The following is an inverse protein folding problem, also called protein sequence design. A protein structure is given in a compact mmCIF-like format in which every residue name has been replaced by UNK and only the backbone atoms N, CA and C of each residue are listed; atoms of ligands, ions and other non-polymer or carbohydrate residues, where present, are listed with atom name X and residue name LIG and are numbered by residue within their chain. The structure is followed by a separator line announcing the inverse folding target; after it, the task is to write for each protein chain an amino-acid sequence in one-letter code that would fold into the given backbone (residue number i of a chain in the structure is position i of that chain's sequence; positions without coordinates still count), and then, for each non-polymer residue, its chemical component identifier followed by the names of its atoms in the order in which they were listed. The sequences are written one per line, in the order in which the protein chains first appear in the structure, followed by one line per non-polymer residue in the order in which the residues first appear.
data_IF_456473196690
#
_entry.id   IF_456473196690
#
_cell.length_a   1.000
_cell.length_b   1.000
_cell.length_c   1.000
_cell.angle_alpha   90.00
_cell.angle_beta   90.00
_cell.angle_gamma   90.00
#
_symmetry.space_group_name_H-M   'P 1'
#
loop_
_entity.id
_entity.type
_entity.pdbx_description
1 polymer ?
#
# COMPACT_ATOMS: atom_id res chain seq x y z
N UNK A 1 -10.58 0.88 -14.45
CA UNK A 1 -10.88 1.61 -15.25
C UNK A 1 -10.04 2.60 -15.37
N UNK A 2 -9.14 2.73 -16.94
CA UNK A 2 -8.06 3.40 -17.19
C UNK A 2 -8.41 4.35 -17.94
N UNK A 3 -8.11 5.69 -18.12
CA UNK A 3 -8.72 6.54 -19.24
C UNK A 3 -8.50 6.77 -20.77
N UNK A 4 -9.50 6.68 -21.35
CA UNK A 4 -9.59 6.04 -22.77
C UNK A 4 -8.48 7.07 -23.70
N UNK A 5 -7.95 8.23 -23.52
CA UNK A 5 -6.72 8.86 -23.83
C UNK A 5 -5.84 8.45 -23.44
N UNK A 6 -5.65 7.52 -22.72
CA UNK A 6 -4.16 6.36 -22.67
C UNK A 6 -3.73 5.84 -23.86
N UNK A 7 -4.95 5.65 -24.98
CA UNK A 7 -5.20 4.28 -26.26
C UNK A 7 -4.83 2.91 -25.85
N UNK A 8 -4.63 3.03 -24.55
CA UNK A 8 -4.72 1.37 -24.08
C UNK A 8 -5.97 0.24 -24.71
N UNK A 9 -5.69 -0.96 -24.91
CA UNK A 9 -6.07 -2.03 -25.35
C UNK A 9 -7.44 -2.02 -24.18
N UNK A 10 -8.84 -1.59 -24.42
CA UNK A 10 -9.44 -1.65 -23.65
C UNK A 10 -9.58 -0.73 -22.41
N UNK A 11 -8.87 0.36 -22.62
CA UNK A 11 -9.37 1.51 -21.71
C UNK A 11 -10.74 1.51 -22.30
N UNK A 12 -11.45 1.60 -20.76
CA UNK A 12 -13.23 2.18 -20.45
C UNK A 12 -12.83 3.13 -19.40
N UNK A 13 -12.91 4.40 -19.23
CA UNK A 13 -12.93 4.62 -17.96
C UNK A 13 -12.04 6.56 -18.37
N UNK A 14 -12.60 7.43 -17.59
CA UNK A 14 -11.51 8.89 -17.11
C UNK A 14 -10.80 8.65 -16.26
N UNK A 15 -10.82 10.31 -16.20
CA UNK A 15 -9.64 10.75 -14.77
C UNK A 15 -10.23 10.05 -14.02
N UNK A 16 -11.50 10.14 -13.47
CA UNK A 16 -12.36 10.28 -12.05
C UNK A 16 -12.34 8.72 -11.76
N UNK A 17 -12.51 8.29 -12.19
CA UNK A 17 -12.69 6.69 -12.39
C UNK A 17 -11.24 5.63 -12.13
N UNK A 18 -10.07 6.45 -12.62
CA UNK A 18 -8.78 6.09 -12.52
C UNK A 18 -8.55 6.45 -11.17
N UNK A 19 -9.11 8.15 -10.48
CA UNK A 19 -8.25 7.79 -9.22
C UNK A 19 -8.73 7.54 -8.32
N UNK A 20 -10.46 7.21 -8.86
CA UNK A 20 -10.95 5.85 -7.89
C UNK A 20 -10.38 4.48 -7.54
N UNK A 21 -9.86 4.19 -8.58
CA UNK A 21 -9.14 2.96 -8.82
C UNK A 21 -7.93 3.04 -8.08
N UNK A 22 -7.28 3.74 -7.87
CA UNK A 22 -5.94 3.76 -7.54
C UNK A 22 -6.26 4.08 -6.14
N UNK A 23 -7.01 4.99 -6.12
CA UNK A 23 -7.85 5.66 -4.10
C UNK A 23 -7.79 3.95 -3.54
N UNK A 24 -8.52 2.91 -4.10
CA UNK A 24 -9.11 1.40 -3.43
C UNK A 24 -7.93 0.87 -3.50
N UNK A 25 -6.99 0.68 -4.89
CA UNK A 25 -5.92 0.13 -5.03
C UNK A 25 -4.58 0.05 -3.84
N UNK A 26 -4.82 1.08 -3.44
CA UNK A 26 -3.57 1.82 -2.75
C UNK A 26 -3.92 1.96 -0.98
N UNK A 27 -5.20 1.72 -0.74
CA UNK A 27 -5.57 1.15 0.09
C UNK A 27 -6.01 0.03 0.83
N UNK A 28 -6.11 -0.97 -0.28
CA UNK A 28 -6.05 -2.08 -0.42
C UNK A 28 -4.80 -2.80 0.10
N UNK A 29 -3.48 -2.37 -0.88
CA UNK A 29 -2.48 -3.03 -1.13
C UNK A 29 -1.38 -1.95 0.25
N UNK A 30 -1.72 -1.23 0.83
CA UNK A 30 -1.40 -0.66 2.18
C UNK A 30 -1.51 -0.97 3.43
N UNK A 31 -2.86 -1.23 3.21
CA UNK A 31 -3.80 -1.93 4.55
C UNK A 31 -2.97 -3.53 4.28
N UNK A 32 -2.88 -4.12 3.46
CA UNK A 32 -2.53 -5.51 3.43
C UNK A 32 -0.98 -5.35 4.45
N UNK A 33 0.04 -4.54 3.94
CA UNK A 33 1.03 -4.40 4.56
C UNK A 33 0.96 -4.44 6.14
N UNK A 34 0.22 -3.65 6.27
CA UNK A 34 0.42 -3.24 8.24
C UNK A 34 -0.66 -4.34 8.38
N UNK A 35 -1.89 -4.93 8.22
CA UNK A 35 -2.42 -5.58 8.39
C UNK A 35 -1.73 -7.28 8.68
N UNK A 36 -0.83 -7.70 7.94
CA UNK A 36 0.39 -8.51 7.78
C UNK A 36 1.44 -8.59 9.21
N UNK A 37 1.75 -7.34 9.21
CA UNK A 37 2.16 -7.02 10.79
C UNK A 37 1.22 -7.32 11.84
N UNK A 38 0.42 -6.78 11.78
CA UNK A 38 -0.37 -7.36 12.94
C UNK A 38 -0.61 -8.18 13.47
N UNK A 39 -1.11 -9.40 12.16
CA UNK A 39 -1.56 -10.72 12.45
C UNK A 39 -0.42 -11.41 12.92
N UNK A 40 1.57 -11.11 12.38
CA UNK A 40 2.92 -11.51 12.90
C UNK A 40 2.59 -11.33 14.63
N UNK A 41 2.73 -10.15 14.87
CA UNK A 41 2.24 -9.57 16.06
C UNK A 41 1.19 -10.33 17.15
N UNK A 42 0.01 -10.70 16.81
CA UNK A 42 -1.01 -11.59 17.36
C UNK A 42 -0.15 -13.09 17.98
N UNK A 43 0.17 -13.85 16.73
CA UNK A 43 0.65 -14.95 16.89
C UNK A 43 1.85 -14.66 17.85
N UNK A 44 2.87 -13.44 17.58
CA UNK A 44 4.10 -13.55 18.35
C UNK A 44 3.14 -13.25 20.35
N UNK A 45 2.47 -12.43 20.33
CA UNK A 45 1.75 -12.37 21.71
C UNK A 45 1.56 -13.54 22.53
N UNK A 46 0.24 -14.32 21.34
CA UNK A 46 0.04 -15.19 21.86
C UNK A 46 0.77 -16.52 22.70
N UNK A 47 1.60 -16.58 21.12
CA UNK A 47 2.32 -18.08 21.59
C UNK A 47 3.56 -17.69 22.38
N UNK A 48 4.23 -16.89 22.03
CA UNK A 48 5.59 -16.30 22.51
C UNK A 48 5.66 -15.66 24.23
N UNK A 49 4.87 -15.03 24.18
CA UNK A 49 4.19 -14.34 25.30
C UNK A 49 3.11 -14.47 26.39
N UNK A 50 2.78 -15.70 25.50
CA UNK A 50 1.68 -16.55 26.20
C UNK A 50 0.22 -15.43 26.71
N UNK A 51 0.06 -14.78 26.13
CA UNK A 51 -1.34 -13.64 26.09
C UNK A 51 -2.31 -14.49 25.84
N UNK A 52 -3.11 -14.05 26.61
CA UNK A 52 -5.05 -14.02 26.39
C UNK A 52 -5.39 -14.04 25.23
N UNK A 53 -6.24 -14.66 24.27
CA UNK A 53 -6.94 -13.99 23.42
C UNK A 53 -7.77 -13.07 23.66
N UNK A 54 -8.29 -12.88 24.92
CA UNK A 54 -8.97 -12.07 25.65
C UNK A 54 -8.85 -10.46 25.78
N UNK A 55 -7.39 -10.76 26.34
CA UNK A 55 -6.23 -9.53 26.64
C UNK A 55 -5.94 -8.71 25.35
N UNK A 56 -5.99 -9.82 24.38
CA UNK A 56 -5.75 -8.84 23.03
C UNK A 56 -6.81 -8.31 22.49
N UNK A 57 -7.75 -8.82 22.30
CA UNK A 57 -9.20 -8.51 21.81
C UNK A 57 -9.59 -7.05 22.35
N UNK A 58 -9.86 -7.30 23.79
CA UNK A 58 -10.28 -5.98 24.25
C UNK A 58 -9.05 -4.46 24.22
N UNK A 59 -7.91 -5.18 24.72
CA UNK A 59 -7.17 -3.93 24.50
C UNK A 59 -6.10 -3.27 23.47
N UNK A 60 -5.80 -4.34 22.39
CA UNK A 60 -4.70 -4.35 21.16
C UNK A 60 -5.34 -4.36 19.77
N UNK A 61 -6.98 -5.19 19.66
CA UNK A 61 -7.10 -5.45 18.38
C UNK A 61 -7.87 -3.85 17.84
N UNK A 62 -8.45 -3.32 18.56
CA UNK A 62 -9.59 -2.25 18.07
C UNK A 62 -8.96 -1.10 17.92
N UNK A 63 -7.69 -0.61 18.55
CA UNK A 63 -6.49 0.32 18.63
C UNK A 63 -6.07 0.36 17.83
N UNK A 64 -5.33 -1.18 17.30
CA UNK A 64 -4.62 -1.18 16.18
C UNK A 64 -5.71 -1.08 14.96
N UNK A 65 -6.75 -1.84 14.47
CA UNK A 65 -7.64 -1.47 13.18
C UNK A 65 -7.73 0.08 13.18
N UNK A 66 -7.91 0.38 14.22
CA UNK A 66 -7.76 2.05 13.86
C UNK A 66 -7.16 2.79 13.33
N UNK A 67 -6.06 2.69 13.77
CA UNK A 67 -4.05 3.18 13.85
C UNK A 67 -4.00 2.75 11.96
N UNK A 68 -4.32 0.97 11.96
CA UNK A 68 -3.78 1.28 10.75
C UNK A 68 -4.60 1.60 9.51
N UNK A 69 -6.51 1.72 9.88
CA UNK A 69 -6.89 2.10 8.92
C UNK A 69 -6.76 3.71 8.31
N UNK A 70 -6.52 4.43 9.66
CA UNK A 70 -6.60 5.44 9.82
C UNK A 70 -5.63 6.01 8.74
N UNK A 71 -4.28 5.35 9.05
CA UNK A 71 -2.81 5.80 8.63
C UNK A 71 -3.28 5.45 6.94
N UNK A 72 -3.41 4.32 6.47
CA UNK A 72 -3.49 3.90 4.99
C UNK A 72 -4.88 4.78 4.64
N UNK A 73 -5.90 5.44 5.29
CA UNK A 73 -6.60 6.19 4.44
C UNK A 73 -5.81 7.80 4.70
N UNK A 74 -5.02 8.04 5.40
CA UNK A 74 -4.36 9.02 5.07
C UNK A 74 -3.45 9.27 3.89
N UNK A 75 -3.12 7.78 3.59
CA UNK A 75 -1.82 7.40 2.84
C UNK A 75 -2.35 7.59 1.55
N UNK A 76 -3.85 7.53 0.95
CA UNK A 76 -4.42 6.64 0.09
C UNK A 76 -5.27 8.29 -0.34
N UNK A 77 -5.58 9.16 0.74
CA UNK A 77 -5.92 10.71 0.23
C UNK A 77 -4.96 11.55 -0.09
N UNK A 78 -4.00 11.41 0.25
CA UNK A 78 -2.74 11.71 -0.22
C UNK A 78 -2.86 12.32 -1.87
N UNK A 79 -2.07 10.88 -2.52
CA UNK A 79 -2.34 11.18 -3.93
C UNK A 79 -3.60 11.68 -4.76
N UNK A 80 -4.87 11.43 -4.26
CA UNK A 80 -6.06 12.09 -4.18
C UNK A 80 -6.28 13.44 -4.41
N UNK A 81 -5.06 14.72 -3.67
CA UNK A 81 -5.49 15.67 -3.25
C UNK A 81 -4.36 16.27 -4.30
N UNK A 82 -3.39 15.56 -4.49
CA UNK A 82 -2.32 15.73 -5.44
C UNK A 82 -2.42 15.50 -6.67
N UNK A 83 -3.43 14.32 -7.19
CA UNK A 83 -3.90 13.98 -8.43
C UNK A 83 -2.69 12.93 -8.82
N UNK A 84 -2.20 12.71 -7.97
CA UNK A 84 -1.13 11.20 -8.37
C UNK A 84 -1.31 10.19 -8.84
N UNK A 85 -2.67 9.65 -8.93
CA UNK A 85 -3.20 8.75 -9.62
C UNK A 85 -3.00 8.47 -10.95
N UNK A 86 -1.82 8.19 -11.57
CA UNK A 86 -1.43 7.54 -12.94
C UNK A 86 -1.79 6.10 -13.65
N UNK A 87 -2.16 6.20 -14.67
CA UNK A 87 -2.60 5.02 -15.20
C UNK A 87 -1.37 4.26 -15.43
N UNK A 88 -1.23 2.40 -15.04
CA UNK A 88 -0.22 1.62 -15.13
C UNK A 88 -1.15 0.43 -14.97
N UNK A 89 -0.23 -0.23 -16.29
CA UNK A 89 -0.06 -1.58 -17.00
C UNK A 89 -2.10 -2.58 -16.63
N UNK A 90 -3.31 -1.83 -16.82
CA UNK A 90 -4.92 -1.51 -17.22
C UNK A 90 -4.96 -1.20 -15.89
N UNK A 91 -4.57 -0.91 -14.83
CA UNK A 91 -4.96 0.14 -13.87
C UNK A 91 -4.47 1.44 -13.48
N UNK A 92 -5.31 1.66 -12.30
CA UNK A 92 -4.31 2.96 -11.73
C UNK A 92 -3.70 3.42 -10.45
N UNK A 93 -2.71 3.66 -10.37
CA UNK A 93 -1.43 3.33 -9.50
C UNK A 93 -0.99 4.95 -9.05
N UNK A 94 0.16 5.40 -8.14
CA UNK A 94 1.50 6.44 -7.68
C UNK A 94 2.57 5.83 -8.90
N UNK A 95 2.58 5.38 -9.89
CA UNK A 95 3.51 4.88 -10.33
C UNK A 95 3.15 5.65 -11.88
N UNK A 96 3.84 6.32 -12.54
CA UNK A 96 3.75 6.72 -13.86
C UNK A 96 4.66 5.53 -15.01
N UNK A 97 3.93 5.58 -15.88
CA UNK A 97 4.34 4.65 -17.07
C UNK A 97 5.82 4.49 -16.79
N UNK A 98 6.34 3.35 -17.22
CA UNK A 98 7.68 3.18 -17.47
C UNK A 98 7.88 3.04 -18.77
N UNK A 99 8.01 4.25 -19.18
CA UNK A 99 8.50 4.53 -20.86
C UNK A 99 8.82 6.30 -20.81
N UNK A 100 9.69 6.79 -21.16
CA UNK A 100 10.72 7.67 -21.11
C UNK A 100 9.81 9.02 -21.53
N UNK A 101 9.26 9.51 -20.57
CA UNK A 101 8.52 10.82 -20.31
C UNK A 101 9.67 11.47 -20.61
N UNK A 102 10.50 11.68 -21.99
CA UNK A 102 11.33 12.49 -21.92
C UNK A 102 10.92 13.85 -22.58
N UNK A 103 11.19 14.78 -21.81
CA UNK A 103 10.55 16.27 -22.24
C UNK A 103 10.57 16.86 -24.12
N UNK A 104 11.52 15.93 -24.62
CA UNK A 104 12.37 15.71 -26.17
C UNK A 104 11.15 15.57 -27.14
N UNK A 105 10.60 14.06 -26.86
CA UNK A 105 9.42 13.20 -27.37
C UNK A 105 7.68 13.50 -27.30
N UNK A 106 7.61 14.40 -28.31
CA UNK A 106 6.19 14.61 -28.59
C UNK A 106 5.85 13.80 -28.84
N UNK A 107 5.69 11.94 -28.52
CA UNK A 107 4.65 11.10 -28.86
C UNK A 107 3.80 10.95 -27.70
N UNK A 108 2.45 10.48 -27.84
CA UNK A 108 1.40 10.98 -27.45
C UNK A 108 0.59 10.34 -26.40
N UNK A 109 1.88 9.71 -25.77
CA UNK A 109 0.92 8.61 -24.58
C UNK A 109 1.81 8.66 -22.93
N UNK A 110 2.13 10.10 -22.47
CA UNK A 110 2.64 10.45 -21.12
C UNK A 110 1.70 11.14 -20.61
N UNK A 111 0.54 10.87 -19.91
CA UNK A 111 -0.23 11.34 -19.00
C UNK A 111 0.43 11.28 -17.75
N UNK A 112 1.62 12.08 -17.23
CA UNK A 112 2.44 12.20 -15.95
C UNK A 112 1.07 13.61 -15.33
N UNK A 113 -0.03 12.65 -14.13
CA UNK A 113 -0.67 13.78 -13.71
C UNK A 113 0.09 14.05 -11.75
N UNK A 114 -0.20 15.10 -11.60
CA UNK A 114 0.07 15.35 -10.28
C UNK A 114 1.51 15.78 -9.81
N UNK A 115 2.13 15.98 -8.37
CA UNK A 115 3.79 16.41 -8.42
C UNK A 115 4.14 14.93 -8.34
N UNK A 116 5.49 14.92 -9.21
CA UNK A 116 5.82 14.10 -9.20
C UNK A 116 7.02 13.30 -7.69
N UNK A 117 6.90 14.94 -7.11
CA UNK A 117 7.91 14.83 -5.47
C UNK A 117 7.05 14.05 -4.61
N UNK A 118 5.70 14.04 -4.58
CA UNK A 118 5.08 13.81 -4.03
C UNK A 118 4.79 12.75 -4.12
N UNK A 119 4.21 12.01 -5.56
CA UNK A 119 4.54 10.82 -5.69
C UNK A 119 5.96 10.02 -5.34
N UNK A 120 7.21 9.91 -5.35
CA UNK A 120 8.31 9.89 -4.91
C UNK A 120 8.34 9.59 -3.58
N UNK A 121 8.18 10.54 -3.06
CA UNK A 121 8.33 10.22 -1.50
C UNK A 121 7.47 9.27 -1.13
N UNK A 122 6.17 9.47 -1.17
CA UNK A 122 4.88 8.28 -1.07
C UNK A 122 5.73 6.86 -1.46
N UNK A 123 6.45 6.92 -2.66
CA UNK A 123 6.77 5.12 -2.82
C UNK A 123 8.12 5.22 -2.27
N UNK A 124 8.47 6.10 -1.70
CA UNK A 124 10.03 5.70 -0.99
C UNK A 124 9.54 5.39 0.46
N UNK A 125 8.10 5.95 0.82
CA UNK A 125 7.72 5.38 2.42
C UNK A 125 7.15 4.22 1.97
N UNK A 126 6.38 3.62 1.02
CA UNK A 126 5.69 2.33 0.84
C UNK A 126 6.77 1.35 0.70
N UNK A 127 8.02 1.93 -0.38
CA UNK A 127 9.10 0.59 -0.41
C UNK A 127 9.48 0.78 1.03
N UNK A 128 9.78 1.76 2.00
CA UNK A 128 10.64 1.71 3.27
C UNK A 128 9.39 0.63 4.49
N UNK A 129 8.13 0.84 4.05
CA UNK A 129 7.39 0.35 4.82
C UNK A 129 7.43 -1.09 4.54
N UNK A 130 7.44 -1.50 3.45
CA UNK A 130 7.23 -2.97 3.02
C UNK A 130 8.39 -3.71 3.75
N UNK A 131 9.84 -3.10 3.19
CA UNK A 131 11.06 -3.61 3.93
C UNK A 131 10.84 -4.10 5.47
N UNK A 132 10.34 -2.59 6.02
CA UNK A 132 10.38 -2.81 7.58
C UNK A 132 9.19 -4.13 8.07
N UNK A 133 7.99 -4.08 7.42
CA UNK A 133 7.09 -5.03 7.39
C UNK A 133 7.62 -6.63 7.69
N UNK A 134 7.85 -6.35 6.42
CA UNK A 134 8.90 -7.91 6.22
C UNK A 134 10.08 -8.06 6.96
N UNK A 135 10.54 -7.77 7.29
CA UNK A 135 12.03 -7.67 8.28
C UNK A 135 10.91 -8.33 9.87
N UNK A 136 10.17 -7.78 9.97
CA UNK A 136 9.42 -7.30 11.55
C UNK A 136 8.92 -9.23 11.53
N UNK A 137 8.10 -9.48 10.59
CA UNK A 137 7.64 -10.41 10.32
C UNK A 137 8.36 -11.56 10.52
N UNK A 138 9.44 -11.66 9.28
CA UNK A 138 10.33 -12.52 9.15
C UNK A 138 10.75 -13.02 10.89
N UNK A 139 11.27 -11.45 11.54
CA UNK A 139 11.82 -11.80 12.95
C UNK A 139 11.03 -12.76 13.74
N UNK A 140 9.47 -12.05 14.07
CA UNK A 140 8.36 -12.48 14.60
C UNK A 140 8.03 -13.74 14.34
N UNK A 141 8.43 -14.31 13.14
CA UNK A 141 8.27 -15.50 13.13
C UNK A 141 9.06 -16.97 13.39
N UNK A 142 10.64 -16.62 12.67
CA UNK A 142 12.11 -17.18 13.69
C UNK A 142 11.93 -17.48 14.92
N UNK A 143 11.33 -16.25 15.42
CA UNK A 143 11.29 -16.27 17.66
C UNK A 143 10.44 -17.18 17.92
N UNK A 144 9.15 -17.21 16.96
CA UNK A 144 8.06 -17.88 17.22
C UNK A 144 8.12 -19.30 17.12
N UNK A 145 8.86 -20.19 15.96
CA UNK A 145 9.48 -20.53 15.66
C UNK A 145 10.81 -21.58 16.83
N UNK A 146 11.49 -20.63 17.38
CA UNK A 146 12.51 -20.98 18.11
C UNK A 146 11.77 -21.24 19.26
N UNK A 147 10.74 -20.65 19.76
CA UNK A 147 10.12 -20.82 20.99
C UNK A 147 9.47 -22.07 21.34
N UNK A 148 8.76 -22.09 19.95
CA UNK A 148 8.26 -23.57 19.96
C UNK A 148 8.95 -24.94 19.97
N UNK A 149 9.84 -24.84 19.26
CA UNK A 149 11.09 -25.76 19.23
C UNK A 149 11.66 -26.29 20.59
N UNK A 150 12.19 -25.22 21.21
CA UNK A 150 12.32 -25.50 23.16
C UNK A 150 11.58 -26.00 24.02
N UNK A 151 10.08 -26.34 23.43
CA UNK A 151 9.23 -26.80 24.15
C UNK A 151 8.92 -28.00 24.35
#
# INVERSE_FOLDING_TARGET
MVPKETEWLWAVGNTASCSAQGFFLVFGVVGEIYYQAAISMNILLLIVFGWKQETFSKKVEKPMHFLIIAFVLVFAIIPLVYETYNPWCGGCTIIPLWGKCSAKDEGEFCIVRGNQKVELVLRLIAGAAILIVLIFCTVAMVWVYLHVRRQ
#
